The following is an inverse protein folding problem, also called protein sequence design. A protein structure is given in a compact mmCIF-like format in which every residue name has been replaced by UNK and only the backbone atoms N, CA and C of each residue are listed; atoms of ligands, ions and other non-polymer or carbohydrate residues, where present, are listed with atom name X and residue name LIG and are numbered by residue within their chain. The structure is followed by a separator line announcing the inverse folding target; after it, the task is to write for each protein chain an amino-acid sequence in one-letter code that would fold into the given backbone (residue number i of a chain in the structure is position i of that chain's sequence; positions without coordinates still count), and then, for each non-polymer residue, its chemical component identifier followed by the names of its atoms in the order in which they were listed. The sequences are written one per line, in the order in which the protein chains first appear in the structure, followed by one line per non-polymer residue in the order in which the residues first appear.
data_IF_647278204845
#
_entry.id   IF_647278204845
#
_cell.length_a   1.000
_cell.length_b   1.000
_cell.length_c   1.000
_cell.angle_alpha   90.00
_cell.angle_beta   90.00
_cell.angle_gamma   90.00
#
_symmetry.space_group_name_H-M   'P 1'
#
loop_
_entity.id
_entity.type
_entity.pdbx_description
1 polymer ?
#
# COMPACT_ATOMS: atom_id res chain seq x y z
N UNK A 1 26.61 -18.81 13.32
CA UNK A 1 26.04 -18.53 12.18
C UNK A 1 25.49 -16.89 11.64
N UNK A 2 26.90 -16.70 10.61
CA UNK A 2 26.72 -15.05 10.72
C UNK A 2 25.69 -15.11 9.40
N UNK A 3 24.76 -14.22 10.02
CA UNK A 3 23.64 -13.89 8.69
C UNK A 3 24.25 -12.99 7.47
N UNK A 4 23.68 -13.27 6.57
CA UNK A 4 24.27 -12.66 5.38
C UNK A 4 24.13 -10.75 5.12
N UNK A 5 23.18 -10.57 6.38
CA UNK A 5 22.73 -9.02 6.20
C UNK A 5 24.33 -8.76 7.36
N UNK A 6 24.82 -9.17 7.54
CA UNK A 6 26.08 -8.48 8.67
C UNK A 6 27.57 -8.74 7.69
N UNK A 7 27.39 -9.25 6.32
CA UNK A 7 28.86 -9.18 5.83
C UNK A 7 28.99 -8.26 4.58
N UNK A 8 30.44 -7.92 4.76
CA UNK A 8 30.66 -6.93 3.32
C UNK A 8 29.94 -8.03 2.32
N UNK A 9 29.62 -7.05 1.14
CA UNK A 9 28.56 -7.39 0.11
C UNK A 9 29.83 -7.90 -1.48
N UNK A 10 30.75 -8.12 -0.98
CA UNK A 10 31.82 -8.33 -1.67
C UNK A 10 32.02 -9.80 -2.29
N UNK A 11 30.99 -10.40 -1.95
CA UNK A 11 30.98 -12.17 -2.60
C UNK A 11 29.49 -12.47 -3.03
N UNK A 12 28.81 -12.07 -3.93
CA UNK A 12 27.69 -12.54 -4.67
C UNK A 12 27.04 -13.56 -4.53
N UNK A 13 27.84 -14.34 -3.92
CA UNK A 13 27.68 -15.67 -4.02
C UNK A 13 26.84 -15.95 -2.32
N UNK A 14 27.02 -14.84 -1.71
CA UNK A 14 26.78 -14.99 -0.06
C UNK A 14 25.24 -14.38 -0.14
N UNK A 15 24.94 -13.61 -0.89
CA UNK A 15 23.70 -12.61 -0.81
C UNK A 15 22.39 -13.65 -1.50
N UNK A 16 21.28 -13.60 -0.92
CA UNK A 16 20.29 -14.19 -1.62
C UNK A 16 20.15 -13.26 -2.82
N UNK A 17 19.07 -13.98 -3.68
CA UNK A 17 18.05 -13.45 -4.91
C UNK A 17 17.67 -11.93 -3.82
N UNK A 18 17.41 -11.47 -4.55
CA UNK A 18 16.41 -10.41 -4.64
C UNK A 18 14.81 -10.44 -4.37
N UNK A 19 14.02 -11.65 -4.87
CA UNK A 19 12.78 -12.52 -4.47
C UNK A 19 12.82 -13.05 -3.12
N UNK A 20 14.13 -13.42 -2.69
CA UNK A 20 14.18 -14.63 -1.72
C UNK A 20 14.70 -13.49 0.00
N UNK A 21 15.12 -12.23 -0.52
CA UNK A 21 15.05 -11.09 0.37
C UNK A 21 13.91 -10.93 0.31
N UNK A 22 13.10 -9.95 -0.56
CA UNK A 22 11.93 -9.42 -0.49
C UNK A 22 10.90 -10.54 0.11
N UNK A 23 11.28 -11.80 0.13
CA UNK A 23 10.06 -12.78 0.86
C UNK A 23 10.51 -12.86 2.36
N UNK A 24 11.49 -12.58 2.92
CA UNK A 24 12.64 -12.49 3.36
C UNK A 24 11.31 -11.48 4.37
N UNK A 25 11.34 -9.86 4.02
CA UNK A 25 10.47 -9.18 4.05
C UNK A 25 9.23 -9.04 4.70
N UNK A 26 8.42 -10.05 3.69
CA UNK A 26 7.00 -10.17 4.39
C UNK A 26 6.66 -11.24 5.48
N UNK A 27 8.15 -12.01 5.47
CA UNK A 27 7.86 -13.18 6.77
C UNK A 27 8.33 -12.58 7.80
N UNK A 28 9.30 -11.06 8.47
CA UNK A 28 9.78 -9.92 9.45
C UNK A 28 8.25 -9.44 9.77
N UNK A 29 7.66 -8.94 8.69
CA UNK A 29 6.37 -8.23 9.15
C UNK A 29 5.07 -8.95 9.68
N UNK A 30 4.96 -9.97 9.06
CA UNK A 30 4.04 -11.42 9.62
C UNK A 30 4.55 -11.40 11.34
N UNK A 31 6.04 -11.91 11.65
CA UNK A 31 7.08 -11.26 12.81
C UNK A 31 6.41 -10.32 13.74
N UNK A 32 6.18 -9.50 13.12
CA UNK A 32 5.99 -8.06 13.63
C UNK A 32 7.70 -7.18 13.74
N UNK A 33 8.13 -8.18 13.05
CA UNK A 33 10.42 -6.59 13.27
C UNK A 33 9.86 -6.24 12.03
N UNK A 34 9.27 -5.50 12.31
CA UNK A 34 8.91 -4.09 11.28
C UNK A 34 10.65 -3.28 11.23
N UNK A 35 11.13 -2.67 12.28
CA UNK A 35 12.65 -2.03 12.18
C UNK A 35 13.52 -3.08 11.12
N UNK A 36 13.50 -4.56 11.41
CA UNK A 36 14.19 -5.09 10.60
C UNK A 36 13.63 -5.63 9.32
N UNK A 37 12.05 -5.44 8.44
CA UNK A 37 11.70 -5.15 7.92
C UNK A 37 12.34 -4.46 6.65
N UNK A 38 12.10 -2.55 7.24
CA UNK A 38 12.75 -1.32 6.81
C UNK A 38 14.06 -1.34 6.09
N UNK A 39 14.48 -1.57 7.39
CA UNK A 39 16.49 -2.16 6.86
C UNK A 39 17.04 -3.00 6.06
N UNK A 40 15.92 -4.09 6.02
CA UNK A 40 16.15 -4.52 4.46
C UNK A 40 15.65 -3.94 2.94
N UNK A 41 14.72 -3.03 3.24
CA UNK A 41 14.00 -2.49 2.22
C UNK A 41 14.59 -1.72 1.56
N UNK A 42 15.48 -0.91 2.45
CA UNK A 42 16.30 -0.02 2.31
C UNK A 42 17.72 -0.40 1.60
N UNK A 43 17.66 -1.23 1.72
CA UNK A 43 19.01 -2.19 0.63
C UNK A 43 18.20 -2.88 -0.64
N UNK A 44 17.06 -3.21 -0.57
CA UNK A 44 16.36 -3.39 -1.83
C UNK A 44 16.43 -2.63 -2.88
N UNK A 45 15.93 -1.35 -2.53
CA UNK A 45 15.78 0.15 -3.06
C UNK A 45 16.96 0.49 -3.63
N UNK A 46 18.10 0.62 -2.70
CA UNK A 46 19.18 0.87 -3.28
C UNK A 46 20.12 0.39 -4.39
N UNK A 47 19.44 -0.98 -4.44
CA UNK A 47 19.54 -2.49 -5.55
C UNK A 47 18.72 -2.04 -7.04
N UNK A 48 17.78 -1.90 -6.67
CA UNK A 48 16.17 -1.34 -7.50
C UNK A 48 15.34 -0.84 -7.12
N UNK A 49 15.25 0.26 -7.27
CA UNK A 49 14.18 1.26 -7.47
C UNK A 49 12.98 1.10 -8.38
N UNK A 50 13.10 0.70 -9.24
CA UNK A 50 11.59 0.10 -10.19
C UNK A 50 11.07 -0.73 -9.47
N UNK A 51 10.90 -1.56 -8.21
CA UNK A 51 10.78 -2.57 -7.99
C UNK A 51 8.82 -2.33 -7.10
N UNK A 52 7.62 -2.48 -8.05
CA UNK A 52 6.41 -2.52 -7.23
C UNK A 52 6.55 -2.96 -6.10
N UNK A 53 6.69 -3.80 -5.68
CA UNK A 53 6.64 -5.23 -4.50
C UNK A 53 7.35 -4.21 -3.11
N UNK A 54 8.69 -4.03 -3.46
CA UNK A 54 9.20 -3.47 -2.76
C UNK A 54 8.63 -2.24 -1.82
N UNK A 55 7.92 -0.95 -2.83
CA UNK A 55 7.33 0.57 -2.81
C UNK A 55 6.47 -0.06 -1.94
N UNK A 56 5.24 -1.03 -2.12
CA UNK A 56 3.96 -1.57 -1.62
C UNK A 56 4.66 -1.89 -0.24
N UNK A 57 5.78 -3.00 0.16
CA UNK A 57 5.81 -3.39 0.93
C UNK A 57 5.92 -2.06 2.11
N UNK A 58 7.06 -1.14 1.62
CA UNK A 58 7.66 -0.03 2.17
C UNK A 58 6.52 0.80 2.70
N UNK A 59 5.36 1.16 2.02
CA UNK A 59 4.04 1.79 2.66
C UNK A 59 3.15 1.24 3.85
N UNK A 60 3.12 -0.62 3.23
CA UNK A 60 2.77 -1.23 4.38
C UNK A 60 3.05 -0.91 5.61
N UNK A 61 4.43 -1.50 5.56
CA UNK A 61 5.40 -1.65 6.92
C UNK A 61 5.44 -0.06 7.33
N UNK A 62 5.36 1.43 6.93
CA UNK A 62 4.77 2.51 8.12
C UNK A 62 3.20 2.81 8.20
N UNK A 63 2.72 2.05 7.22
CA UNK A 63 1.37 2.13 7.71
C UNK A 63 1.18 0.82 9.03
N UNK A 64 1.51 -0.07 9.29
CA UNK A 64 1.78 -0.80 10.35
C UNK A 64 2.25 -0.48 11.46
N UNK A 65 3.27 0.44 11.34
CA UNK A 65 3.94 1.26 12.52
C UNK A 65 2.71 2.19 13.25
N UNK A 66 2.22 2.56 12.18
CA UNK A 66 1.21 3.86 12.54
C UNK A 66 0.01 3.40 12.94
N UNK A 67 -0.38 1.86 12.94
CA UNK A 67 -1.64 1.63 13.72
C UNK A 67 -0.62 0.74 15.66
N UNK A 68 0.57 0.68 15.11
CA UNK A 68 1.07 -0.02 16.84
C UNK A 68 0.75 1.28 17.49
N UNK A 69 1.16 2.74 16.94
CA UNK A 69 1.00 3.98 17.77
C UNK A 69 -0.50 3.91 18.69
N UNK A 70 0.16 4.31 20.57
CA UNK A 70 -0.76 5.23 21.18
C UNK A 70 -1.49 6.06 20.48
N UNK A 71 -3.19 6.55 20.64
CA UNK A 71 -3.95 7.29 20.60
C UNK A 71 -3.12 8.83 21.25
N UNK A 72 -1.97 8.67 21.60
CA UNK A 72 -1.75 10.45 22.08
C UNK A 72 -0.61 10.64 21.51
N UNK A 73 0.22 10.13 20.10
CA UNK A 73 1.37 10.16 18.95
C UNK A 73 0.79 10.67 17.71
N UNK A 74 -0.25 11.12 17.74
CA UNK A 74 -1.25 11.89 17.00
C UNK A 74 -0.19 12.53 15.62
N UNK A 75 0.64 13.03 16.19
CA UNK A 75 1.86 14.26 15.00
C UNK A 75 2.85 13.23 14.30
N UNK A 76 3.81 12.17 14.84
CA UNK A 76 4.49 11.09 14.55
C UNK A 76 3.75 10.00 13.73
N UNK A 77 2.39 9.52 14.68
CA UNK A 77 1.27 8.84 13.52
C UNK A 77 1.06 9.49 12.22
N UNK A 78 0.44 10.37 12.10
CA UNK A 78 0.62 11.51 10.61
C UNK A 78 1.75 11.47 9.92
N UNK A 79 2.77 11.75 10.68
CA UNK A 79 4.04 11.31 9.74
C UNK A 79 4.51 10.34 9.03
N UNK A 80 4.23 9.01 10.05
CA UNK A 80 4.28 8.11 9.20
C UNK A 80 3.24 7.49 8.29
N UNK A 81 2.08 7.70 8.49
CA UNK A 81 1.00 7.61 7.53
C UNK A 81 1.50 8.65 6.27
N UNK A 82 1.60 9.86 6.22
CA UNK A 82 2.16 11.19 4.73
C UNK A 82 3.13 9.72 3.88
N UNK A 83 4.86 9.55 4.68
CA UNK A 83 5.13 8.46 4.52
C UNK A 83 4.67 7.37 4.02
N UNK A 84 3.62 6.83 4.05
CA UNK A 84 3.38 5.26 3.83
C UNK A 84 2.70 5.63 2.34
N UNK A 85 1.91 6.85 2.35
CA UNK A 85 1.14 7.10 1.31
C UNK A 85 1.75 7.69 0.06
N UNK A 86 2.79 8.68 0.38
CA UNK A 86 3.92 8.62 -0.40
C UNK A 86 4.81 7.31 -1.36
N UNK A 87 4.97 6.24 -0.74
CA UNK A 87 5.39 4.82 -0.89
C UNK A 87 4.32 4.20 -1.88
N UNK A 88 3.29 4.06 -1.27
CA UNK A 88 1.88 3.84 -2.14
C UNK A 88 1.70 4.11 -3.32
N UNK A 89 1.84 5.87 -3.63
CA UNK A 89 1.76 6.23 -5.23
C UNK A 89 2.83 6.12 -5.42
N UNK A 90 4.05 5.68 -5.41
CA UNK A 90 5.42 5.67 -6.22
C UNK A 90 4.69 4.16 -6.69
N UNK A 91 4.49 3.37 -5.78
CA UNK A 91 4.56 1.81 -6.42
C UNK A 91 3.20 1.68 -7.28
N UNK A 92 2.33 2.76 -7.35
CA UNK A 92 0.91 2.61 -8.19
C UNK A 92 1.54 3.43 -9.29
N UNK A 93 2.11 3.96 -9.19
CA UNK A 93 3.02 5.06 -10.42
C UNK A 93 4.26 4.05 -11.59
N UNK A 94 5.00 3.62 -10.76
CA UNK A 94 5.71 2.27 -11.34
C UNK A 94 5.14 1.37 -11.54
N UNK A 95 3.83 0.65 -11.20
CA UNK A 95 2.83 -0.31 -11.44
C UNK A 95 2.15 -0.45 -13.08
N UNK A 96 1.76 1.26 -12.98
CA UNK A 96 0.99 1.89 -14.76
C UNK A 96 2.24 1.80 -15.43
N UNK A 97 3.91 2.41 -14.79
CA UNK A 97 4.76 2.12 -16.50
C UNK A 97 4.98 1.14 -16.54
N UNK A 98 5.28 0.08 -15.72
CA UNK A 98 6.15 -1.14 -16.03
C UNK A 98 5.29 -2.46 -16.22
N UNK A 99 3.53 -1.95 -16.87
CA UNK A 99 2.41 -2.66 -16.66
C UNK A 99 2.12 -4.20 -15.70
N UNK A 100 1.94 -3.93 -14.47
CA UNK A 100 2.54 -4.64 -13.38
C UNK A 100 1.10 -6.01 -13.17
N UNK A 101 1.60 -7.29 -13.43
CA UNK A 101 0.67 -7.96 -13.44
C UNK A 101 -0.14 -8.33 -12.47
N UNK A 102 -0.21 -7.55 -10.88
CA UNK A 102 -0.88 -8.18 -9.78
C UNK A 102 -1.88 -7.01 -9.73
N UNK A 103 -2.41 -6.65 -10.64
CA UNK A 103 -3.74 -5.91 -10.07
C UNK A 103 -4.41 -5.63 -8.47
N UNK A 104 -4.48 -6.65 -8.01
CA UNK A 104 -4.82 -6.93 -6.73
C UNK A 104 -4.33 -6.01 -5.86
N UNK A 105 -2.86 -6.15 -5.97
CA UNK A 105 -2.02 -5.26 -5.09
C UNK A 105 -2.27 -3.77 -5.21
N UNK A 106 -2.50 -3.48 -6.31
CA UNK A 106 -2.72 -1.91 -6.53
C UNK A 106 -3.93 -1.28 -6.37
N UNK A 107 -4.83 -2.17 -6.66
CA UNK A 107 -6.55 -2.11 -6.06
C UNK A 107 -6.22 -1.75 -4.64
N UNK A 108 -5.58 -2.47 -3.52
CA UNK A 108 -5.53 -2.81 -1.97
C UNK A 108 -4.37 -1.05 -1.72
N UNK A 109 -3.56 -1.09 -2.70
CA UNK A 109 -2.86 0.40 -2.60
C UNK A 109 -3.57 1.93 -2.44
N UNK A 110 -4.43 1.67 -3.64
CA UNK A 110 -5.09 2.36 -3.69
C UNK A 110 -6.43 2.81 -2.77
N UNK A 111 -6.92 1.61 -2.04
CA UNK A 111 -7.79 2.00 -1.13
C UNK A 111 -7.05 2.35 0.18
N UNK A 112 -5.97 1.89 0.59
CA UNK A 112 -4.70 2.41 1.76
C UNK A 112 -4.30 3.77 1.56
N UNK A 113 -4.10 4.21 0.07
CA UNK A 113 -3.95 6.10 -0.25
C UNK A 113 -5.13 6.01 0.33
N UNK A 114 -6.64 6.09 -0.16
CA UNK A 114 -7.87 6.71 -0.16
C UNK A 114 -8.37 6.80 1.49
N UNK A 115 -7.58 5.73 2.19
CA UNK A 115 -7.75 5.40 3.86
C UNK A 115 -6.99 6.56 4.55
N UNK A 116 -5.99 6.45 3.87
CA UNK A 116 -4.71 7.73 4.22
C UNK A 116 -5.22 8.91 4.33
N UNK A 117 -5.83 9.58 2.86
CA UNK A 117 -6.00 10.78 2.88
C UNK A 117 -7.21 11.39 3.60
N UNK A 118 -8.12 10.49 3.88
CA UNK A 118 -9.26 10.87 4.95
C UNK A 118 -8.67 11.09 6.60
N UNK A 119 -8.36 10.44 6.90
CA UNK A 119 -7.13 10.82 8.03
C UNK A 119 -6.26 11.88 8.28
N UNK A 120 -5.16 12.05 6.81
CA UNK A 120 -3.99 12.68 6.80
C UNK A 120 -4.74 13.63 5.31
N UNK A 121 -5.24 15.29 5.48
CA UNK A 121 -5.62 15.40 4.12
C UNK A 121 -4.45 16.07 3.42
N UNK A 122 -4.68 15.84 2.55
CA UNK A 122 -2.81 16.48 1.67
C UNK A 122 -3.33 17.89 1.61
N UNK A 123 -1.86 18.12 2.73
CA UNK A 123 -1.52 19.70 2.57
C UNK A 123 -1.46 20.06 1.60
N UNK A 124 -2.00 21.91 0.91
CA UNK A 124 -2.15 22.56 0.01
C UNK A 124 -0.51 22.84 -0.29
N UNK A 125 0.64 22.17 0.02
CA UNK A 125 2.00 22.21 -0.32
C UNK A 125 2.73 21.33 -0.60
N UNK A 126 2.08 20.11 -0.17
CA UNK A 126 2.74 18.77 -1.08
C UNK A 126 2.42 18.62 -2.34
N UNK A 127 1.60 18.99 -3.20
CA UNK A 127 1.30 19.01 -4.41
C UNK A 127 2.06 19.80 -5.53
N UNK A 128 3.69 19.75 -5.17
CA UNK A 128 4.20 20.59 -7.23
C UNK A 128 4.58 19.17 -7.38
N UNK A 129 4.04 17.76 -7.29
CA UNK A 129 3.96 17.12 -7.96
C UNK A 129 2.12 16.71 -8.59
N UNK A 130 1.91 17.41 -9.26
CA UNK A 130 0.28 17.38 -10.28
C UNK A 130 0.56 15.94 -11.24
N UNK A 131 0.83 14.56 -10.78
CA UNK A 131 0.66 13.53 -11.40
C UNK A 131 -0.40 12.53 -11.75
N UNK A 132 -0.84 12.71 -12.57
CA UNK A 132 -2.19 11.59 -13.62
C UNK A 132 -2.56 10.78 -12.12
N UNK A 133 -3.24 10.22 -11.37
CA UNK A 133 -3.20 9.50 -10.83
C UNK A 133 -5.27 9.39 -11.02
N UNK A 134 -5.41 8.63 -11.70
CA UNK A 134 -6.37 8.86 -12.86
C UNK A 134 -7.53 8.12 -11.68
N UNK A 135 -8.24 9.22 -11.51
CA UNK A 135 -9.59 8.79 -10.39
C UNK A 135 -10.85 8.07 -11.18
N UNK A 136 -10.28 7.11 -11.37
CA UNK A 136 -10.85 5.77 -12.63
C UNK A 136 -10.91 4.64 -12.02
N UNK A 137 -11.49 3.86 -11.07
CA UNK A 137 -12.12 2.61 -10.83
C UNK A 137 -12.48 2.59 -9.15
N UNK A 138 -13.72 3.12 -8.62
CA UNK A 138 -14.98 2.77 -8.06
C UNK A 138 -16.01 3.26 -8.38
N UNK A 139 -16.42 2.34 -9.38
CA UNK A 139 -17.99 2.91 -9.86
C UNK A 139 -19.06 2.01 -8.18
N UNK A 140 -19.11 2.71 -7.95
CA UNK A 140 -20.14 2.52 -6.52
C UNK A 140 -21.28 2.08 -7.12
N UNK A 141 -21.61 0.39 -7.89
CA UNK A 141 -23.25 -0.21 -8.00
C UNK A 141 -23.23 -1.26 -6.91
N UNK A 142 -23.43 -0.89 -5.35
CA UNK A 142 -23.98 -1.46 -4.55
C UNK A 142 -25.72 -0.86 -5.08
N UNK A 143 -26.21 -1.47 -6.04
CA UNK A 143 -27.62 -1.59 -6.08
C UNK A 143 -28.62 -2.36 -5.47
N UNK A 144 -28.87 -1.90 -4.50
CA UNK A 144 -29.92 -3.51 -3.64
C UNK A 144 -31.28 -2.65 -4.32
N UNK A 145 -31.87 -3.81 -5.10
CA UNK A 145 -32.96 -3.62 -5.40
C UNK A 145 -33.98 -4.38 -4.23
N UNK A 146 -34.68 -3.14 -3.80
CA UNK A 146 -35.17 -3.18 -2.92
C UNK A 146 -36.78 -3.24 -3.80
N UNK A 147 -36.96 -4.24 -4.41
CA UNK A 147 -38.38 -4.33 -4.89
C UNK A 147 -39.59 -4.01 -3.96
N UNK A 148 -40.17 -3.07 -3.69
CA UNK A 148 -41.52 -3.07 -3.25
C UNK A 148 -42.64 -3.12 -3.98
N UNK A 149 -42.90 -4.06 -4.12
CA UNK A 149 -44.21 -4.21 -5.33
C UNK A 149 -45.49 -3.91 -4.08
N UNK A 150 -46.14 -2.70 -5.04
CA UNK A 150 -47.34 -1.63 -4.47
C UNK A 150 -48.58 -2.59 -5.43
N UNK A 151 -49.58 -2.67 -3.99
CA UNK A 151 -50.80 -3.72 -4.52
C UNK A 151 -51.25 -2.37 -5.37
N UNK A 152 -51.95 -2.88 -6.73
CA UNK A 152 -52.62 -2.32 -7.67
C UNK A 152 -54.15 -3.22 -7.49
N UNK A 153 -54.76 -2.88 -7.05
CA UNK A 153 -56.70 -3.02 -6.82
C UNK A 153 -56.82 -3.42 -8.40
N UNK A 154 -57.57 -4.19 -9.24
CA UNK A 154 -58.37 -4.20 -10.31
C UNK A 154 -60.05 -4.72 -9.70
N UNK A 155 -60.46 -3.43 -9.73
CA UNK A 155 -62.10 -3.47 -9.95
C UNK A 155 -62.32 -4.10 -11.27
N UNK A 156 -62.93 -5.43 -11.44
CA UNK A 156 -64.37 -5.74 -12.45
C UNK A 156 -65.05 -5.94 -11.20
N UNK A 157 -66.21 -5.30 -12.33
CA UNK A 157 -67.23 -5.13 -11.93
C UNK A 157 -68.69 -5.07 -13.30
N UNK A 158 -68.92 -6.26 -13.36
CA UNK A 158 -70.24 -6.72 -14.29
C UNK A 158 -71.37 -8.17 -14.07
#
# INVERSE_FOLDING_TARGET
MALWANKDLTDPTLIPSYENRLALVRLLLELDDKEKALGLLEQLQKEDDENVDAWYLFGWTYHLQSEDMATGDDEDKTELLRSARECFKQAIKLANMLDYENDGLIDHALELVAAIDAIVPPTDGDDEEEDDIAATAVPNELEWDDEASEDEDVEMGS
#
